data_IF_692314240758
#
_entry.id   IF_692314240758
#
_cell.length_a   1.000
_cell.length_b   1.000
_cell.length_c   1.000
_cell.angle_alpha   90.00
_cell.angle_beta   90.00
_cell.angle_gamma   90.00
#
_symmetry.space_group_name_H-M   'P 1'
#
loop_
_entity.id
_entity.type
_entity.pdbx_description
1 polymer ?
#
# COMPACT_ATOMS: atom_id res chain seq x y z
N UNK A 1 15.24 -0.22 5.52
CA UNK A 1 14.67 -1.31 4.94
C UNK A 1 15.38 -2.18 4.51
N UNK A 2 15.24 -3.68 4.66
CA UNK A 2 16.14 -4.39 3.68
C UNK A 2 15.32 -5.35 3.17
N UNK A 3 15.84 -5.27 1.61
CA UNK A 3 15.37 -6.35 0.62
C UNK A 3 15.27 -7.70 0.58
N UNK A 4 14.51 -8.25 0.05
CA UNK A 4 14.00 -9.60 0.64
C UNK A 4 14.21 -10.07 -1.12
N UNK A 5 15.12 -11.23 -1.22
CA UNK A 5 15.95 -11.56 -2.34
C UNK A 5 14.35 -12.28 -3.79
N UNK A 6 14.78 -11.73 -4.30
CA UNK A 6 14.27 -11.20 -5.87
C UNK A 6 13.57 -12.40 -6.69
N UNK A 7 12.09 -12.80 -7.21
CA UNK A 7 12.26 -13.75 -7.79
C UNK A 7 10.73 -12.94 -9.05
N UNK A 8 11.07 -13.63 -10.54
CA UNK A 8 10.06 -12.51 -11.41
C UNK A 8 8.69 -13.64 -11.66
N UNK A 9 7.95 -12.89 -11.33
CA UNK A 9 6.30 -13.96 -11.70
C UNK A 9 4.99 -12.61 -11.88
N UNK A 10 4.79 -12.39 -13.02
CA UNK A 10 3.21 -11.22 -13.68
C UNK A 10 2.51 -12.44 -13.98
N UNK A 11 0.89 -11.97 -14.33
CA UNK A 11 0.06 -11.99 -14.82
C UNK A 11 -0.67 -13.24 -13.89
N UNK A 12 -1.78 -13.13 -13.49
CA UNK A 12 -2.90 -13.96 -13.45
C UNK A 12 -4.24 -13.55 -12.83
N UNK A 13 -5.40 -13.68 -13.13
CA UNK A 13 -6.71 -13.28 -12.54
C UNK A 13 -7.31 -14.30 -11.31
N UNK A 14 -6.31 -15.23 -10.96
CA UNK A 14 -6.56 -15.72 -10.09
C UNK A 14 -6.66 -15.06 -8.63
N UNK A 15 -5.27 -13.80 -8.47
CA UNK A 15 -5.10 -13.32 -7.32
C UNK A 15 -6.43 -12.81 -7.09
N UNK A 16 -7.20 -11.68 -7.72
CA UNK A 16 -7.97 -11.05 -6.92
C UNK A 16 -8.92 -11.77 -6.34
N UNK A 17 -9.43 -13.40 -6.47
CA UNK A 17 -10.14 -13.85 -6.21
C UNK A 17 -9.80 -14.65 -5.12
N UNK A 18 -8.48 -15.25 -4.89
CA UNK A 18 -7.81 -15.57 -3.71
C UNK A 18 -7.63 -14.47 -2.38
N UNK A 19 -7.58 -12.83 -2.68
CA UNK A 19 -7.33 -12.01 -2.06
C UNK A 19 -8.80 -11.64 -1.24
N UNK A 20 -9.76 -12.16 -1.73
CA UNK A 20 -11.15 -11.85 -1.73
C UNK A 20 -11.37 -12.91 0.06
N UNK A 21 -10.90 -13.58 -0.11
CA UNK A 21 -11.27 -14.84 0.64
C UNK A 21 -10.29 -15.02 1.81
N UNK A 22 -8.88 -14.18 1.88
CA UNK A 22 -7.99 -13.54 3.10
C UNK A 22 -8.57 -12.39 3.30
N UNK A 23 -9.03 -11.53 2.86
CA UNK A 23 -9.40 -10.64 3.28
C UNK A 23 -10.70 -10.69 4.57
N UNK A 24 -11.48 -11.45 3.95
CA UNK A 24 -12.53 -11.72 5.36
C UNK A 24 -11.94 -11.96 6.86
N UNK A 25 -10.58 -12.67 6.36
CA UNK A 25 -9.52 -12.69 7.88
C UNK A 25 -9.19 -11.89 8.70
N UNK A 26 -8.54 -10.63 7.32
CA UNK A 26 -8.02 -9.78 7.82
C UNK A 26 -8.89 -8.42 8.20
N UNK A 27 -10.08 -8.67 7.76
CA UNK A 27 -10.67 -7.47 8.02
C UNK A 27 -10.70 -6.90 9.13
N UNK A 28 -10.94 -7.73 10.32
CA UNK A 28 -10.93 -6.80 12.27
C UNK A 28 -9.30 -5.62 12.45
N UNK A 29 -8.49 -6.01 11.68
CA UNK A 29 -6.78 -5.55 11.63
C UNK A 29 -7.31 -4.06 11.00
N UNK A 30 -7.90 -4.31 10.06
CA UNK A 30 -8.41 -3.11 8.75
C UNK A 30 -9.30 -2.25 9.56
N UNK A 31 -10.50 -2.99 10.10
CA UNK A 31 -11.34 -2.10 11.45
C UNK A 31 -10.41 -1.05 11.95
N UNK A 32 -9.56 -1.28 12.51
CA UNK A 32 -8.62 -0.26 13.43
C UNK A 32 -7.91 0.52 12.27
N UNK A 33 -7.23 0.24 10.92
CA UNK A 33 -6.82 0.77 10.00
C UNK A 33 -7.60 2.32 9.49
N UNK A 34 -9.41 1.70 8.96
CA UNK A 34 -9.80 2.25 8.83
C UNK A 34 -10.35 3.42 9.46
N UNK A 35 -10.75 2.90 10.98
CA UNK A 35 -10.89 3.95 11.65
C UNK A 35 -9.39 5.10 12.07
N UNK A 36 -8.69 4.75 11.93
CA UNK A 36 -7.17 5.43 12.41
C UNK A 36 -7.49 6.34 11.16
N UNK A 37 -7.64 6.43 9.69
CA UNK A 37 -7.22 6.39 8.49
C UNK A 37 -8.36 7.53 8.32
N UNK A 38 -9.32 7.33 8.47
CA UNK A 38 -10.54 8.33 8.31
C UNK A 38 -10.62 9.64 9.47
N UNK A 39 -9.78 9.59 10.19
CA UNK A 39 -9.97 10.13 11.42
C UNK A 39 -8.97 11.72 10.57
N UNK A 40 -7.82 10.79 9.76
CA UNK A 40 -6.46 11.77 9.50
C UNK A 40 -6.86 12.42 8.08
N UNK A 41 -8.12 11.36 7.56
CA UNK A 41 -8.44 12.30 5.32
C UNK A 41 -8.89 13.54 5.73
N UNK A 42 -8.44 14.14 4.89
CA UNK A 42 -8.91 15.69 4.96
C UNK A 42 -9.73 15.73 3.28
N UNK A 43 -10.77 16.31 2.64
CA UNK A 43 -11.03 16.44 1.48
C UNK A 43 -11.88 15.44 0.84
N UNK A 44 -11.29 15.25 -0.86
CA UNK A 44 -11.26 13.85 -1.52
C UNK A 44 -10.15 13.24 -1.04
N UNK A 45 -10.86 11.78 -1.17
CA UNK A 45 -9.96 10.88 -0.84
C UNK A 45 -9.01 9.86 -1.83
N UNK A 46 -8.62 9.58 -2.42
CA UNK A 46 -7.81 8.89 -3.43
C UNK A 46 -6.75 7.52 -2.66
N UNK A 47 -7.53 6.31 -3.28
CA UNK A 47 -6.46 5.04 -3.07
C UNK A 47 -5.63 4.79 -4.28
N UNK A 48 -4.62 4.80 -4.10
CA UNK A 48 -3.81 4.55 -4.93
C UNK A 48 -2.46 2.80 -4.74
N UNK A 49 -2.77 2.15 -6.08
CA UNK A 49 -2.86 0.56 -5.91
C UNK A 49 -4.15 -0.29 -4.82
N UNK A 50 -5.05 0.35 -5.08
CA UNK A 50 -6.53 0.14 -5.15
C UNK A 50 -7.04 -1.48 -4.96
N UNK A 51 -6.20 -2.22 -6.02
CA UNK A 51 -6.65 -3.20 -6.50
C UNK A 51 -7.88 -3.39 -6.71
N UNK A 52 -8.94 -4.30 -5.98
CA UNK A 52 -10.54 -4.44 -6.29
C UNK A 52 -11.07 -3.08 -5.49
N UNK A 53 -10.18 -1.92 -4.57
CA UNK A 53 -11.03 -0.78 -3.93
C UNK A 53 -11.57 -1.04 -2.61
N UNK A 54 -11.64 -2.55 -2.01
CA UNK A 54 -11.70 -2.53 -0.81
C UNK A 54 -11.37 -1.51 0.56
N UNK A 55 -10.47 -1.50 0.34
CA UNK A 55 -9.88 -0.43 1.76
C UNK A 55 -10.57 0.86 1.07
N UNK A 56 -10.08 1.44 -0.01
CA UNK A 56 -10.55 2.84 -0.47
C UNK A 56 -12.02 3.30 -0.12
N UNK A 57 -13.08 1.94 -0.57
CA UNK A 57 -14.34 2.05 0.14
C UNK A 57 -14.86 2.30 1.33
N UNK A 58 -13.91 1.24 1.97
CA UNK A 58 -14.53 1.37 3.38
C UNK A 58 -13.98 2.74 4.09
N UNK A 59 -12.79 3.09 3.42
CA UNK A 59 -12.15 4.53 4.10
C UNK A 59 -12.99 5.96 3.61
N UNK A 60 -13.92 5.79 2.47
CA UNK A 60 -14.42 6.91 1.51
C UNK A 60 -13.86 7.66 1.00
N UNK A 61 -12.96 6.66 -0.17
CA UNK A 61 -12.38 7.15 -1.62
C UNK A 61 -13.36 7.54 -2.82
N UNK A 62 -13.14 8.00 -3.22
CA UNK A 62 -13.95 8.86 -4.26
C UNK A 62 -12.55 8.74 -5.23
N UNK A 63 -11.33 8.64 -5.59
CA UNK A 63 -10.89 8.05 -6.70
C UNK A 63 -10.60 7.08 -6.76
N UNK A 64 -9.93 6.12 -7.45
CA UNK A 64 -9.12 4.64 -7.69
C UNK A 64 -8.40 4.18 -8.29
N UNK A 65 -6.65 4.34 -8.29
CA UNK A 65 -6.05 3.55 -9.51
C UNK A 65 -5.36 2.78 -9.15
N UNK A 66 -4.81 2.03 -10.08
CA UNK A 66 -3.84 1.12 -9.97
C UNK A 66 -2.89 0.74 -11.20
N UNK A 67 -1.70 -0.15 -10.94
CA UNK A 67 -0.99 -0.32 -12.02
C UNK A 67 -2.06 -1.20 -12.74
N UNK A 68 -2.40 -1.75 -12.27
CA UNK A 68 -3.32 -3.15 -13.15
C UNK A 68 -5.00 -2.61 -13.12
N UNK A 69 -5.21 -2.52 -14.57
CA UNK A 69 -6.58 -2.10 -14.97
C UNK A 69 -7.23 -3.45 -14.54
N UNK A 70 -7.81 -3.90 -13.62
CA UNK A 70 -8.71 -4.77 -13.27
C UNK A 70 -10.17 -4.49 -13.71
N UNK A 71 -11.00 -3.13 -13.22
CA UNK A 71 -12.05 -2.68 -13.58
C UNK A 71 -11.75 -1.26 -14.54
N UNK A 72 -12.82 -1.21 -15.12
CA UNK A 72 -12.94 0.06 -16.38
C UNK A 72 -13.26 1.89 -15.36
N UNK A 73 -13.48 1.67 -14.13
CA UNK A 73 -13.55 2.67 -12.82
C UNK A 73 -12.18 2.78 -12.75
N UNK A 74 -11.38 2.23 -12.49
CA UNK A 74 -9.63 1.89 -11.60
C UNK A 74 -9.02 2.82 -12.94
N UNK A 75 -8.76 3.98 -12.49
CA UNK A 75 -7.90 4.59 -13.79
C UNK A 75 -6.16 4.36 -13.19
N UNK A 76 -5.25 3.57 -14.78
CA UNK A 76 -3.74 3.27 -14.63
C UNK A 76 -3.01 4.06 -13.72
N UNK A 77 -2.16 3.72 -13.26
CA UNK A 77 -0.91 4.50 -12.89
C UNK A 77 0.10 3.73 -12.52
N UNK A 78 1.47 4.47 -12.73
CA UNK A 78 3.13 3.65 -12.44
C UNK A 78 3.28 4.39 -11.31
N UNK A 79 3.80 4.74 -10.33
CA UNK A 79 4.35 5.26 -9.39
C UNK A 79 5.59 5.08 -9.39
N UNK A 80 6.16 4.04 -9.91
CA UNK A 80 7.62 3.77 -10.58
C UNK A 80 8.05 5.23 -11.85
N UNK A 81 6.93 5.65 -12.24
CA UNK A 81 7.45 6.48 -13.21
C UNK A 81 7.78 8.22 -12.92
N UNK A 82 8.88 8.69 -13.62
CA UNK A 82 8.68 10.19 -13.18
C UNK A 82 7.60 11.08 -13.69
N UNK A 83 6.89 10.97 -14.33
CA UNK A 83 5.93 11.58 -14.94
C UNK A 83 4.36 10.97 -14.60
N UNK A 84 4.19 10.99 -13.45
CA UNK A 84 2.94 10.49 -12.93
C UNK A 84 1.88 11.38 -13.62
N UNK A 85 0.99 11.20 -13.78
CA UNK A 85 -0.31 12.56 -14.05
C UNK A 85 -0.92 13.48 -13.26
N UNK A 86 -1.20 14.53 -13.43
CA UNK A 86 -2.12 15.01 -12.06
C UNK A 86 -3.25 13.65 -11.90
N UNK A 87 -2.99 13.85 -10.38
CA UNK A 87 -4.07 12.81 -9.47
C UNK A 87 -4.78 13.82 -9.00
N UNK A 88 -6.11 13.09 -8.66
CA UNK A 88 -7.19 13.82 -8.18
C UNK A 88 -7.53 13.52 -6.07
N UNK A 89 -8.13 14.07 -5.27
CA UNK A 89 -8.14 14.26 -4.21
C UNK A 89 -7.00 15.53 -3.64
N UNK A 90 -7.68 15.28 -2.12
CA UNK A 90 -6.74 16.00 -0.96
C UNK A 90 -5.91 14.95 -0.51
N UNK A 91 -6.42 13.54 0.12
CA UNK A 91 -5.85 12.63 0.68
C UNK A 91 -5.44 11.48 -0.04
N UNK A 92 -4.27 10.75 -0.06
CA UNK A 92 -3.76 9.57 -0.89
C UNK A 92 -3.84 8.42 -0.14
N UNK A 93 -3.83 7.35 -0.28
CA UNK A 93 -3.83 6.23 0.43
C UNK A 93 -3.31 5.46 -0.46
N UNK A 94 -2.08 4.75 0.31
CA UNK A 94 -1.40 3.54 -0.03
C UNK A 94 -1.29 2.52 0.89
N UNK A 95 -2.24 1.71 0.74
CA UNK A 95 -2.67 0.46 1.38
C UNK A 95 -1.93 -1.04 0.85
N UNK A 96 -0.92 -1.03 1.62
CA UNK A 96 -0.15 -2.76 1.15
C UNK A 96 0.41 -2.73 -0.14
N UNK A 97 0.87 -1.24 -0.95
CA UNK A 97 1.23 -1.36 -2.15
C UNK A 97 3.42 -1.23 -2.30
N UNK A 98 3.87 -0.36 -0.86
CA UNK A 98 4.95 -0.10 -1.01
C UNK A 98 6.13 -1.39 -0.97
N UNK A 99 5.42 -1.87 -0.20
CA UNK A 99 6.14 -3.18 0.10
C UNK A 99 6.35 -4.19 -1.02
N UNK A 100 5.86 -3.79 -2.61
CA UNK A 100 5.65 -4.80 -3.28
C UNK A 100 6.75 -4.20 -4.49
N UNK A 101 6.78 -2.72 -4.37
CA UNK A 101 7.49 -1.83 -5.02
C UNK A 101 8.96 -2.47 -5.30
N UNK A 102 9.55 -2.25 -6.66
CA UNK A 102 11.20 -2.26 -6.62
C UNK A 102 12.04 -1.60 -6.12
N UNK A 103 11.25 -0.47 -5.60
CA UNK A 103 12.21 0.91 -5.41
C UNK A 103 11.08 1.73 -4.75
N UNK A 104 10.80 1.56 -3.68
CA UNK A 104 9.22 2.29 -3.00
C UNK A 104 10.21 3.77 -2.78
N UNK A 105 11.56 4.09 -2.79
CA UNK A 105 11.98 5.59 -2.16
C UNK A 105 11.50 6.20 -3.44
N UNK A 106 11.91 5.81 -4.65
CA UNK A 106 11.55 6.29 -6.08
C UNK A 106 9.87 6.59 -5.97
N UNK A 107 9.34 5.42 -5.61
CA UNK A 107 7.85 6.16 -6.11
C UNK A 107 7.53 7.05 -5.31
N UNK A 108 7.91 6.69 -3.56
CA UNK A 108 7.39 7.98 -2.54
C UNK A 108 8.17 9.50 -3.25
N UNK A 109 9.13 9.44 -3.88
CA UNK A 109 9.65 10.63 -4.11
C UNK A 109 8.80 11.02 -5.72
N UNK A 110 8.55 10.22 -6.44
CA UNK A 110 7.69 10.56 -7.53
C UNK A 110 6.67 11.12 -7.11
N UNK A 111 5.89 10.57 -6.43
CA UNK A 111 4.51 10.88 -5.54
C UNK A 111 4.28 12.34 -5.06
N UNK A 112 5.74 12.16 -4.31
CA UNK A 112 5.85 13.61 -3.55
C UNK A 112 5.77 14.54 -4.17
N UNK A 113 6.56 14.80 -5.95
CA UNK A 113 6.60 15.48 -7.15
C UNK A 113 5.34 16.32 -7.13
N UNK A 114 4.62 14.85 -7.67
CA UNK A 114 2.74 14.82 -8.30
C UNK A 114 1.81 15.32 -7.30
N UNK A 115 2.14 15.57 -5.88
CA UNK A 115 1.46 16.20 -4.82
C UNK A 115 0.79 17.60 -4.91
N UNK A 116 0.06 18.26 -4.79
CA UNK A 116 0.20 19.71 -4.01
C UNK A 116 0.79 19.69 -2.68
N UNK A 117 1.06 21.22 -2.44
CA UNK A 117 1.03 21.39 -1.04
C UNK A 117 0.19 21.18 -0.08
N UNK A 118 0.65 20.90 0.95
CA UNK A 118 -1.43 20.63 1.89
C UNK A 118 -1.61 19.45 1.90
N UNK A 119 -1.19 18.38 0.49
CA UNK A 119 -1.70 16.87 0.34
C UNK A 119 -1.37 16.08 1.53
N UNK A 120 -2.07 14.69 1.65
CA UNK A 120 -2.09 14.32 2.59
C UNK A 120 -1.64 12.96 2.19
N UNK A 121 -0.64 12.14 2.88
CA UNK A 121 -0.35 10.52 1.92
C UNK A 121 -0.34 9.66 3.29
N UNK A 122 -1.73 9.03 3.31
CA UNK A 122 -1.71 7.75 4.51
C UNK A 122 -1.09 6.14 3.83
N UNK A 123 -0.05 5.74 5.00
CA UNK A 123 0.39 4.62 4.36
C UNK A 123 -0.42 3.21 5.02
N UNK A 124 -0.16 2.21 4.80
CA UNK A 124 0.24 0.90 5.82
C UNK A 124 0.80 0.10 5.04
N UNK A 125 1.44 -0.60 5.74
CA UNK A 125 2.07 -1.75 5.11
C UNK A 125 2.63 -2.58 6.70
N UNK A 126 3.17 -4.34 6.01
CA UNK A 126 3.09 -4.92 7.23
C UNK A 126 4.63 -4.47 8.00
N UNK A 127 4.25 -4.60 9.30
CA UNK A 127 5.34 -4.27 10.08
C UNK A 127 6.37 -5.72 9.98
N UNK A 128 7.60 -4.90 9.28
CA UNK A 128 8.86 -5.66 9.63
C UNK A 128 9.99 -6.38 10.44
N UNK A 129 9.67 -5.71 11.93
CA UNK A 129 10.06 -6.24 13.26
C UNK A 129 9.33 -7.88 13.79
N UNK A 130 8.28 -7.91 12.77
CA UNK A 130 7.24 -8.93 13.51
C UNK A 130 7.54 -10.15 11.81
N UNK A 131 8.08 -11.08 12.06
CA UNK A 131 8.45 -12.72 11.03
C UNK A 131 6.88 -12.60 10.66
N UNK A 132 6.15 -12.70 11.25
CA UNK A 132 4.65 -13.14 11.05
C UNK A 132 4.36 -12.51 10.30
N UNK A 133 3.97 -10.98 10.61
CA UNK A 133 3.57 -10.48 9.60
C UNK A 133 4.47 -10.11 8.17
N UNK A 134 5.13 -10.24 8.12
CA UNK A 134 6.34 -10.52 7.10
C UNK A 134 6.00 -11.88 5.76
N UNK A 135 5.42 -12.86 7.05
CA UNK A 135 5.35 -14.32 6.23
C UNK A 135 4.38 -14.92 5.92
N UNK A 136 3.54 -14.58 6.87
CA UNK A 136 2.06 -15.20 7.09
C UNK A 136 0.96 -14.90 5.87
N UNK A 137 1.10 -14.02 4.76
CA UNK A 137 -0.40 -13.50 3.95
C UNK A 137 0.36 -14.12 2.52
N UNK A 138 1.69 -14.21 2.27
CA UNK A 138 2.33 -14.12 0.89
C UNK A 138 3.30 -14.83 0.51
N UNK A 139 3.94 -15.89 1.57
CA UNK A 139 4.42 -16.92 1.04
C UNK A 139 4.09 -17.72 0.46
N UNK A 140 2.57 -17.80 1.04
CA UNK A 140 1.71 -19.06 0.47
C UNK A 140 1.17 -19.36 -0.64
N UNK A 141 1.69 -19.81 -1.74
CA UNK A 141 1.38 -20.98 -2.89
C UNK A 141 0.54 -20.35 -3.63
N UNK A 142 -0.07 -19.78 -4.55
CA UNK A 142 -0.86 -19.63 -5.30
C UNK A 142 -0.47 -20.57 -6.55
N UNK A 143 -1.27 -21.68 -6.53
CA UNK A 143 -0.77 -23.21 -7.34
C UNK A 143 -1.18 -22.07 -9.02
N UNK A 144 -0.21 -21.71 -10.07
CA UNK A 144 -0.39 -21.53 -11.09
C UNK A 144 -0.87 -23.04 -11.82
N UNK A 145 -2.01 -23.21 -12.91
CA UNK A 145 -2.09 -24.16 -13.60
C UNK A 145 -1.35 -24.72 -14.50
N UNK A 146 0.15 -23.65 -14.90
CA UNK A 146 1.15 -24.47 -15.43
C UNK A 146 2.04 -24.87 -14.56
N UNK A 147 2.05 -24.89 -13.03
CA UNK A 147 3.23 -25.69 -11.97
C UNK A 147 4.44 -24.37 -11.65
N UNK A 148 4.34 -23.17 -12.23
CA UNK A 148 4.89 -22.04 -11.68
C UNK A 148 4.30 -21.06 -10.52
N UNK A 149 4.67 -21.70 -9.33
CA UNK A 149 4.31 -21.08 -8.69
C UNK A 149 4.60 -19.40 -8.27
N UNK A 150 3.40 -18.70 -8.92
CA UNK A 150 3.66 -17.39 -8.87
C UNK A 150 3.40 -16.67 -7.64
N UNK A 151 4.38 -16.09 -6.47
CA UNK A 151 4.40 -15.37 -5.67
C UNK A 151 4.28 -14.38 -6.02
N UNK A 152 3.36 -13.76 -4.84
CA UNK A 152 3.37 -11.91 -4.87
C UNK A 152 4.08 -11.97 -3.74
N UNK A 153 5.43 -11.34 -4.01
CA UNK A 153 6.48 -10.99 -2.69
C UNK A 153 6.72 -9.89 -2.12
N UNK A 154 6.29 -9.29 -0.85
CA UNK A 154 6.68 -8.21 -0.32
C UNK A 154 8.39 -8.13 -0.79
N UNK A 155 8.53 -6.92 -1.65
CA UNK A 155 10.10 -7.19 -1.33
C UNK A 155 10.74 -6.60 -0.42
N UNK A 156 10.15 -5.62 0.38
CA UNK A 156 10.90 -5.28 1.86
C UNK A 156 9.94 -5.29 2.66
N UNK A 157 10.67 -5.47 3.80
CA UNK A 157 10.68 -5.59 4.92
C UNK A 157 10.91 -3.54 5.63
N UNK A 158 9.07 -3.36 6.26
CA UNK A 158 9.26 -1.88 6.84
C UNK A 158 9.48 -2.20 8.46
N UNK A 159 10.32 -1.10 8.70
CA UNK A 159 9.81 -0.53 10.61
C UNK A 159 9.57 0.63 10.45
N UNK A 160 8.77 0.82 11.26
CA UNK A 160 8.37 1.94 12.07
C UNK A 160 9.58 3.31 11.65
N UNK A 161 10.82 2.93 12.27
CA UNK A 161 11.97 3.55 11.82
C UNK A 161 12.35 3.92 10.49
N UNK A 162 12.11 2.58 9.86
CA UNK A 162 12.67 3.10 7.63
C UNK A 162 11.58 3.88 7.44
N UNK A 163 10.19 3.82 7.54
CA UNK A 163 9.12 4.76 6.97
C UNK A 163 9.12 5.61 7.31
N UNK A 164 9.60 6.33 9.27
CA UNK A 164 9.73 7.71 8.78
C UNK A 164 10.92 7.98 8.43
N UNK A 165 11.78 7.84 8.51
CA UNK A 165 13.05 8.46 7.92
C UNK A 165 12.92 8.84 6.57
N UNK A 166 12.73 7.47 5.77
CA UNK A 166 12.51 7.86 4.20
C UNK A 166 11.08 8.96 4.25
N UNK A 167 10.64 8.87 4.75
CA UNK A 167 9.35 10.13 4.53
C UNK A 167 9.77 11.24 5.02
N UNK A 168 10.65 11.63 6.16
CA UNK A 168 11.29 12.85 6.29
C UNK A 168 12.80 13.13 5.43
N UNK A 169 13.04 12.08 4.73
CA UNK A 169 14.35 12.29 3.88
C UNK A 169 14.04 12.95 2.41
N UNK A 170 12.82 12.77 2.52
CA UNK A 170 11.95 12.98 0.96
C UNK A 170 11.57 14.46 0.91
N UNK A 171 11.27 15.21 2.29
CA UNK A 171 10.56 16.43 2.69
C UNK A 171 9.12 16.17 2.82
N UNK A 172 8.61 15.51 3.48
CA UNK A 172 7.30 15.28 4.14
C UNK A 172 8.06 15.57 5.24
N UNK A 173 6.54 16.00 5.99
CA UNK A 173 6.43 16.62 6.85
C UNK A 173 5.45 16.32 8.00
N UNK A 174 5.27 16.41 9.09
CA UNK A 174 4.06 16.14 10.51
C UNK A 174 3.83 14.82 10.09
N UNK A 175 5.08 14.11 9.92
CA UNK A 175 5.12 12.51 10.03
C UNK A 175 4.23 12.20 11.51
N UNK A 176 3.20 11.62 11.12
CA UNK A 176 3.12 10.34 12.55
C UNK A 176 3.15 8.90 12.03
N UNK A 177 3.55 7.98 12.87
CA UNK A 177 4.02 7.07 13.14
C UNK A 177 3.07 6.41 13.94
N UNK A 178 1.87 5.03 13.64
CA UNK A 178 1.34 4.29 14.26
C UNK A 178 1.38 2.87 13.78
N UNK A 179 1.37 1.58 14.72
CA UNK A 179 1.05 0.63 14.85
C UNK A 179 0.15 -0.23 15.33
N UNK A 180 -0.33 -1.32 14.99
CA UNK A 180 -1.63 -2.25 14.95
C UNK A 180 -1.38 -3.67 15.38
N UNK A 181 -0.89 -4.32 16.06
CA UNK A 181 -1.11 -6.03 15.74
C UNK A 181 -2.65 -6.27 15.79
N UNK A 182 -3.21 -6.78 15.61
CA UNK A 182 -4.60 -7.65 15.32
C UNK A 182 -4.78 -8.83 14.66
N UNK A 183 -5.24 -9.83 15.62
CA UNK A 183 -5.12 -10.94 15.26
C UNK A 183 -4.43 -12.06 14.44
N UNK A 184 -2.49 -11.09 14.97
CA UNK A 184 -1.50 -11.66 14.20
C UNK A 184 -1.12 -11.07 12.67
N UNK A 185 -1.86 -9.66 12.32
CA UNK A 185 -1.70 -9.03 12.07
C UNK A 185 -0.93 -7.80 12.20
N UNK A 186 0.22 -7.79 12.14
CA UNK A 186 0.77 -6.45 12.59
C UNK A 186 1.38 -5.71 11.22
N UNK A 187 0.88 -4.13 11.85
CA UNK A 187 0.97 -3.18 10.64
C UNK A 187 1.38 -1.85 11.08
N UNK A 188 2.33 -1.00 9.97
CA UNK A 188 3.18 0.26 10.66
C UNK A 188 1.80 1.08 9.73
N UNK A 189 1.68 2.25 10.36
CA UNK A 189 0.44 3.39 9.42
C UNK A 189 1.49 4.44 9.72
N UNK A 190 1.46 5.36 8.20
CA UNK A 190 1.77 6.51 8.39
C UNK A 190 1.18 7.65 8.19
N UNK A 191 1.03 8.94 8.80
CA UNK A 191 0.79 10.11 8.26
C UNK A 191 1.74 11.10 7.54
N UNK A 192 1.71 11.53 6.25
CA UNK A 192 2.37 12.29 5.87
C UNK A 192 2.02 13.51 4.98
N UNK A 193 2.17 14.93 5.47
CA UNK A 193 2.16 15.92 4.39
C UNK A 193 2.87 16.92 3.89
N UNK A 194 2.80 16.98 2.24
CA UNK A 194 3.55 17.70 2.32
C UNK A 194 3.81 19.42 2.02
N UNK A 195 4.71 20.06 2.40
CA UNK A 195 4.59 20.87 2.80
C UNK A 195 4.34 22.28 1.82
#
# INVERSE_FOLDING_TARGET
MSQLPEKDLSSDSNYYDWMKDIWLYVEPAYAAFYAWAKQRCEGEITDLGCGDGNVGRAIGATHFYDYIQAEEWIKPIDLMSSSIPPLQGDTFILSHVLEHLTDPKTALKNLFTALKSGDRLIICVPNGNNPESTALPFQQYIPSNDGTAKHIHHVYAWTSADLYNTLLGQGWVSVEIATANVCGFDCIWALAIKP
#
